data_IF_728143043448
#
_entry.id   IF_728143043448
#
_cell.length_a   1.000
_cell.length_b   1.000
_cell.length_c   1.000
_cell.angle_alpha   90.00
_cell.angle_beta   90.00
_cell.angle_gamma   90.00
#
_symmetry.space_group_name_H-M   'P 1'
#
loop_
_entity.id
_entity.type
_entity.pdbx_description
1 polymer ?
#
# COMPACT_ATOMS: atom_id res chain seq x y z
N UNK A 1 16.31 -37.95 21.07
CA UNK A 1 14.80 -37.82 21.07
C UNK A 1 15.18 -36.20 20.35
N UNK A 2 14.74 -36.49 19.03
CA UNK A 2 14.80 -35.43 17.92
C UNK A 2 13.88 -34.75 17.87
N UNK A 3 13.26 -33.33 18.22
CA UNK A 3 12.63 -32.22 18.01
C UNK A 3 12.81 -32.27 16.37
N UNK A 4 12.25 -32.39 15.78
CA UNK A 4 12.14 -31.63 14.08
C UNK A 4 11.15 -30.54 14.44
N UNK A 5 12.15 -29.59 14.05
CA UNK A 5 11.25 -27.92 14.10
C UNK A 5 10.41 -28.05 12.81
N UNK A 6 9.30 -27.70 12.63
CA UNK A 6 8.34 -27.27 12.08
C UNK A 6 9.05 -26.17 10.77
N UNK A 7 9.59 -26.61 9.70
CA UNK A 7 10.15 -25.73 9.06
C UNK A 7 8.83 -24.48 8.55
N UNK A 8 8.74 -23.65 8.66
CA UNK A 8 7.62 -22.68 7.94
C UNK A 8 8.36 -22.46 6.79
N UNK A 9 7.73 -23.67 5.41
CA UNK A 9 7.50 -23.16 4.15
C UNK A 9 7.24 -21.35 4.27
N UNK A 10 7.65 -20.66 4.11
CA UNK A 10 7.00 -19.41 3.13
C UNK A 10 6.97 -19.91 1.62
N UNK A 11 5.02 -19.55 1.43
CA UNK A 11 4.73 -20.10 0.15
C UNK A 11 5.35 -19.33 -0.97
N UNK A 12 6.37 -19.85 -1.88
CA UNK A 12 6.57 -18.93 -2.78
C UNK A 12 5.52 -18.18 -3.88
N UNK A 13 6.20 -16.85 -3.87
CA UNK A 13 5.03 -16.25 -4.79
C UNK A 13 4.90 -16.76 -6.21
N UNK A 14 3.55 -17.05 -6.99
CA UNK A 14 3.49 -17.62 -8.58
C UNK A 14 3.26 -15.90 -9.14
N UNK A 15 3.82 -16.22 -10.30
CA UNK A 15 3.39 -15.23 -11.27
C UNK A 15 2.71 -15.54 -12.54
N UNK A 16 2.09 -14.70 -12.51
CA UNK A 16 0.66 -14.61 -13.44
C UNK A 16 0.82 -14.82 -14.74
N UNK A 17 2.12 -13.94 -15.28
CA UNK A 17 2.65 -13.17 -15.79
C UNK A 17 2.46 -11.96 -16.77
N UNK A 18 1.74 -11.12 -17.92
CA UNK A 18 1.10 -9.98 -18.06
C UNK A 18 -0.36 -9.70 -18.13
N UNK A 19 -0.90 -8.59 -17.43
CA UNK A 19 -1.80 -8.77 -17.40
C UNK A 19 -2.68 -8.34 -18.61
N UNK A 20 -3.64 -8.55 -18.98
CA UNK A 20 -4.82 -8.26 -20.11
C UNK A 20 -5.82 -8.10 -19.32
N UNK A 21 -6.42 -7.27 -19.69
CA UNK A 21 -7.70 -6.03 -18.71
C UNK A 21 -7.78 -6.58 -16.86
N UNK A 22 -9.05 -7.03 -16.55
CA UNK A 22 -8.77 -6.76 -15.25
C UNK A 22 -8.26 -8.15 -14.48
N UNK A 23 -7.03 -8.22 -13.73
CA UNK A 23 -7.28 -9.18 -12.96
C UNK A 23 -6.76 -8.37 -11.45
N UNK A 24 -7.25 -9.34 -10.44
CA UNK A 24 -7.23 -9.44 -9.36
C UNK A 24 -6.26 -10.41 -8.85
N UNK A 25 -5.40 -10.23 -7.86
CA UNK A 25 -4.32 -10.61 -7.17
C UNK A 25 -5.64 -11.62 -5.80
N UNK A 26 -4.85 -12.80 -5.55
CA UNK A 26 -4.54 -13.51 -4.28
C UNK A 26 -3.19 -13.70 -3.49
N UNK A 27 -3.13 -13.38 -2.10
CA UNK A 27 -1.79 -13.63 -1.36
C UNK A 27 -0.82 -13.93 -1.87
N UNK A 28 0.19 -13.24 -2.03
CA UNK A 28 1.78 -13.56 -3.01
C UNK A 28 2.07 -13.89 -4.59
N UNK A 29 0.46 -13.13 -4.82
CA UNK A 29 0.62 -13.63 -6.65
C UNK A 29 1.41 -12.01 -6.87
N UNK A 30 1.79 -12.51 -7.75
CA UNK A 30 2.83 -11.31 -9.00
C UNK A 30 1.92 -11.53 -10.40
N UNK A 31 2.00 -10.26 -10.98
CA UNK A 31 1.70 -9.81 -12.04
C UNK A 31 2.29 -8.43 -12.75
N UNK A 32 2.75 -8.48 -14.13
CA UNK A 32 3.49 -7.59 -14.62
C UNK A 32 2.37 -6.90 -15.67
N UNK A 33 2.26 -5.39 -15.56
CA UNK A 33 1.59 -4.48 -16.74
C UNK A 33 2.57 -3.85 -17.18
N UNK A 34 2.10 -3.40 -18.53
CA UNK A 34 3.05 -2.87 -19.16
C UNK A 34 3.04 -1.30 -19.20
N UNK A 35 4.38 -0.77 -18.95
CA UNK A 35 4.80 0.59 -18.54
C UNK A 35 3.78 1.50 -19.41
N UNK A 36 2.80 2.80 -19.04
CA UNK A 36 2.49 3.87 -19.41
C UNK A 36 3.03 4.83 -18.39
N UNK A 37 2.71 5.76 -19.40
CA UNK A 37 3.34 7.12 -19.22
C UNK A 37 2.79 7.71 -17.80
N UNK A 38 1.51 7.06 -16.85
CA UNK A 38 0.95 7.18 -16.03
C UNK A 38 0.24 5.75 -15.50
N UNK A 39 0.30 5.70 -14.10
CA UNK A 39 -0.51 4.56 -13.48
C UNK A 39 -0.96 5.34 -12.41
N UNK A 40 -1.99 4.76 -12.35
CA UNK A 40 -2.97 5.20 -10.72
C UNK A 40 -3.04 4.27 -9.89
N UNK A 41 -2.94 4.41 -8.77
CA UNK A 41 -3.14 3.80 -7.56
C UNK A 41 -4.17 4.09 -6.86
N UNK A 42 -5.51 3.65 -6.81
CA UNK A 42 -6.39 3.69 -5.94
C UNK A 42 -6.85 2.57 -5.17
N UNK A 43 -6.73 3.60 -3.87
CA UNK A 43 -7.54 2.92 -2.78
C UNK A 43 -9.24 2.77 -2.35
N UNK A 44 -9.78 2.05 -1.79
CA UNK A 44 -11.60 2.05 -1.67
C UNK A 44 -11.28 1.66 -0.62
N UNK A 45 -12.66 2.39 0.18
CA UNK A 45 -13.30 1.38 1.70
C UNK A 45 -14.75 2.58 1.32
N UNK A 46 -15.85 1.71 2.53
CA UNK A 46 -16.88 2.32 2.59
C UNK A 46 -16.63 3.35 3.84
N UNK A 47 -17.51 4.89 2.94
CA UNK A 47 -17.31 6.12 3.85
C UNK A 47 -17.78 6.28 5.41
N UNK A 48 -17.81 4.93 6.01
CA UNK A 48 -18.34 4.90 7.62
C UNK A 48 -17.08 5.02 8.33
N UNK A 49 -16.06 4.78 8.02
CA UNK A 49 -14.60 5.46 8.69
C UNK A 49 -13.35 6.34 7.62
N UNK A 50 -12.19 7.11 8.79
CA UNK A 50 -11.30 7.63 8.23
C UNK A 50 -10.13 6.67 7.46
N UNK A 51 -9.88 5.97 6.13
CA UNK A 51 -8.97 5.36 6.10
C UNK A 51 -7.72 6.51 5.58
N UNK A 52 -6.42 6.98 5.77
CA UNK A 52 -5.49 7.47 4.62
C UNK A 52 -4.60 6.50 4.49
N UNK A 53 -4.34 7.08 3.29
CA UNK A 53 -3.18 6.22 2.52
C UNK A 53 -2.53 7.21 2.07
N UNK A 54 -0.86 6.57 2.30
CA UNK A 54 0.54 7.07 1.80
C UNK A 54 1.82 5.76 1.00
N UNK A 55 2.28 6.79 0.41
CA UNK A 55 3.35 5.63 -0.29
C UNK A 55 4.70 5.68 0.03
N UNK A 56 5.33 4.96 0.54
CA UNK A 56 7.38 4.81 0.73
C UNK A 56 7.66 4.49 -0.85
N UNK A 57 8.15 5.73 -1.45
CA UNK A 57 9.32 5.72 -2.87
C UNK A 57 10.70 5.18 -2.73
N UNK A 58 10.89 3.93 -2.98
CA UNK A 58 12.00 3.61 -2.70
C UNK A 58 12.70 4.05 -4.19
N UNK A 59 14.28 4.77 -4.71
CA UNK A 59 14.81 5.12 -5.57
C UNK A 59 15.72 4.53 -5.51
N UNK A 60 16.67 4.26 -6.78
CA UNK A 60 17.67 3.28 -6.95
C UNK A 60 19.29 3.60 -6.41
N UNK A 61 19.30 4.61 -6.10
CA UNK A 61 20.11 5.05 -4.97
C UNK A 61 20.23 4.80 -3.37
N UNK A 62 18.99 4.65 -3.28
CA UNK A 62 18.58 3.68 -1.63
C UNK A 62 17.84 4.53 -0.74
N UNK A 63 17.82 6.11 -1.27
CA UNK A 63 16.76 6.81 -0.86
C UNK A 63 15.22 6.80 -0.75
N UNK A 64 14.76 6.74 0.57
CA UNK A 64 13.15 6.77 0.34
C UNK A 64 12.44 8.05 0.68
N UNK A 65 11.70 8.29 -0.58
CA UNK A 65 10.62 9.42 0.14
C UNK A 65 9.43 8.71 0.79
N UNK A 66 8.90 9.62 1.30
CA UNK A 66 7.29 9.43 2.06
C UNK A 66 6.42 10.76 1.02
N UNK A 67 5.45 9.84 0.65
CA UNK A 67 4.07 10.95 -0.26
C UNK A 67 2.73 10.62 0.64
N UNK A 68 2.56 12.01 1.20
CA UNK A 68 1.57 11.14 2.36
C UNK A 68 0.33 12.81 2.50
N UNK A 69 -0.58 13.03 2.82
CA UNK A 69 -1.39 13.89 3.45
C UNK A 69 -1.26 14.31 4.61
N UNK A 70 -0.59 13.85 5.20
CA UNK A 70 -0.35 14.17 6.58
C UNK A 70 0.96 13.08 7.69
N UNK A 71 1.66 14.07 8.48
CA UNK A 71 3.15 13.93 8.92
C UNK A 71 2.87 12.96 10.26
N UNK A 72 3.63 12.82 10.83
CA UNK A 72 3.88 11.58 12.20
C UNK A 72 3.82 12.61 13.33
N UNK A 73 3.45 11.90 14.33
CA UNK A 73 3.11 12.43 16.17
C UNK A 73 3.87 13.50 16.55
N UNK A 74 5.42 12.75 16.10
CA UNK A 74 6.59 14.16 16.60
C UNK A 74 6.86 15.12 15.27
N UNK A 75 5.86 15.25 14.59
CA UNK A 75 5.99 16.14 13.21
C UNK A 75 4.74 16.23 12.20
N UNK A 76 3.56 16.61 12.86
CA UNK A 76 2.35 16.10 12.03
C UNK A 76 2.35 16.82 10.91
N UNK A 77 2.76 18.17 10.87
CA UNK A 77 2.98 19.30 9.30
C UNK A 77 4.03 18.95 8.45
N UNK A 78 4.93 17.93 8.84
CA UNK A 78 6.33 17.37 7.88
C UNK A 78 5.64 16.31 7.09
N UNK A 79 4.68 16.92 5.71
CA UNK A 79 4.80 15.69 4.87
C UNK A 79 4.70 16.35 3.71
N UNK A 80 4.75 15.69 2.82
CA UNK A 80 4.59 16.11 1.11
C UNK A 80 3.47 15.87 0.26
N UNK A 81 2.98 15.83 -0.25
CA UNK A 81 1.84 15.42 -1.21
C UNK A 81 2.54 14.93 -2.42
N UNK A 82 3.71 15.25 -2.53
CA UNK A 82 4.57 14.39 -4.15
C UNK A 82 5.72 14.78 -3.77
N UNK A 83 6.58 13.42 -4.28
CA UNK A 83 8.04 12.75 -4.08
C UNK A 83 8.95 14.83 -4.96
N UNK A 84 10.18 14.75 -4.45
CA UNK A 84 10.81 16.19 -4.96
C UNK A 84 10.93 16.13 -6.27
N UNK A 85 11.04 15.43 -7.38
CA UNK A 85 10.94 14.84 -8.96
C UNK A 85 9.41 14.80 -9.51
N UNK A 86 8.64 14.78 -8.16
CA UNK A 86 7.02 14.88 -9.31
C UNK A 86 6.95 13.56 -9.25
N UNK A 87 7.81 12.53 -9.30
CA UNK A 87 6.83 11.43 -9.90
C UNK A 87 5.95 10.61 -9.32
N UNK A 88 5.60 10.98 -8.17
CA UNK A 88 4.90 10.27 -7.16
C UNK A 88 3.71 11.44 -6.65
N UNK A 89 2.65 11.26 -6.62
CA UNK A 89 1.98 12.17 -6.02
C UNK A 89 0.91 12.09 -5.35
N UNK A 90 0.39 12.27 -3.87
CA UNK A 90 -0.79 11.56 -4.02
C UNK A 90 -2.20 13.08 -4.41
N UNK A 91 -3.28 12.76 -4.46
CA UNK A 91 -4.32 13.77 -5.03
C UNK A 91 -5.23 13.81 -4.38
N UNK A 92 -5.26 13.83 -2.76
CA UNK A 92 -5.42 14.44 -1.86
C UNK A 92 -6.49 13.27 -0.53
N UNK A 93 -6.51 14.39 0.66
CA UNK A 93 -7.26 13.38 1.44
C UNK A 93 -8.67 13.35 1.23
N UNK A 94 -9.37 12.02 1.59
CA UNK A 94 -10.81 11.55 1.78
C UNK A 94 -11.23 11.52 3.28
N UNK A 95 -11.87 12.95 3.34
CA UNK A 95 -12.58 12.75 4.94
C UNK A 95 -13.59 11.53 5.14
N UNK A 96 -14.14 11.14 6.17
CA UNK A 96 -15.16 10.65 6.54
C UNK A 96 -16.44 11.15 5.66
N UNK A 97 -17.23 10.24 5.83
CA UNK A 97 -18.55 10.54 4.66
C UNK A 97 -19.61 10.42 5.86
N UNK A 98 -21.38 10.18 5.12
CA UNK A 98 -22.48 9.73 5.85
C UNK A 98 -22.43 8.18 5.94
N UNK A 99 -21.51 7.24 5.52
CA UNK A 99 -21.77 6.35 5.29
C UNK A 99 -22.46 5.29 4.57
N UNK A 100 -22.67 6.05 3.38
CA UNK A 100 -23.65 5.74 2.49
C UNK A 100 -22.57 5.34 1.00
N UNK A 101 -21.58 6.43 1.11
CA UNK A 101 -20.68 6.04 -0.34
C UNK A 101 -19.51 5.60 -0.18
N UNK A 102 -18.94 5.16 -1.24
CA UNK A 102 -17.51 4.74 -1.48
C UNK A 102 -16.58 6.31 -1.07
N UNK A 103 -15.52 6.05 -0.06
CA UNK A 103 -14.45 6.79 -0.36
C UNK A 103 -13.67 6.26 -1.14
N UNK A 104 -12.50 6.94 -1.49
CA UNK A 104 -11.51 6.61 -2.29
C UNK A 104 -10.44 7.73 -2.17
N UNK A 105 -8.95 7.14 -2.19
CA UNK A 105 -7.88 7.81 -2.21
C UNK A 105 -6.73 7.69 -3.46
N UNK A 106 -5.93 8.51 -4.14
CA UNK A 106 -5.57 8.33 -5.18
C UNK A 106 -4.17 8.78 -4.95
N UNK A 107 -3.30 7.76 -5.54
CA UNK A 107 -1.68 8.48 -5.78
C UNK A 107 -1.45 8.09 -7.46
N UNK A 108 -1.02 9.37 -7.96
CA UNK A 108 -0.68 9.03 -9.90
C UNK A 108 1.39 8.56 -9.37
N UNK A 109 1.42 7.72 -10.69
CA UNK A 109 2.94 7.56 -10.75
C UNK A 109 3.10 7.51 -12.07
N UNK A 110 3.71 8.52 -12.38
CA UNK A 110 4.64 8.85 -13.70
C UNK A 110 6.37 7.82 -13.45
N UNK A 111 6.07 6.83 -13.51
CA UNK A 111 7.68 6.29 -13.47
C UNK A 111 8.72 6.55 -14.01
N UNK A 112 10.02 6.77 -13.38
CA UNK A 112 11.30 6.86 -14.45
C UNK A 112 12.56 6.31 -13.66
N UNK A 113 13.31 6.22 -14.43
CA UNK A 113 14.55 5.12 -14.12
C UNK A 113 15.16 5.36 -12.96
N UNK A 114 14.71 6.25 -11.92
CA UNK A 114 15.52 6.69 -10.63
C UNK A 114 14.46 5.67 -9.67
N UNK A 115 13.32 5.43 -9.67
CA UNK A 115 12.50 4.77 -9.09
C UNK A 115 12.57 3.49 -9.12
N UNK A 116 13.07 2.42 -7.81
CA UNK A 116 12.91 1.35 -7.99
C UNK A 116 11.82 0.49 -7.46
N UNK A 117 11.12 1.10 -6.18
CA UNK A 117 9.86 0.74 -5.61
C UNK A 117 9.14 1.65 -5.14
N UNK A 118 7.61 1.05 -5.28
CA UNK A 118 6.64 2.24 -4.38
C UNK A 118 5.36 1.41 -3.76
N UNK A 119 5.67 1.84 -2.78
CA UNK A 119 4.59 0.84 -1.07
C UNK A 119 3.82 1.61 -1.04
N UNK A 120 2.53 1.27 -1.40
CA UNK A 120 1.12 2.43 -0.91
C UNK A 120 0.80 1.60 0.63
N UNK A 121 0.38 2.43 1.14
CA UNK A 121 0.33 2.14 2.55
C UNK A 121 -1.42 2.87 3.20
N UNK A 122 -2.03 1.56 3.73
CA UNK A 122 -3.51 2.04 4.41
C UNK A 122 -3.33 1.86 5.93
N UNK A 123 -3.71 3.64 6.27
CA UNK A 123 -3.50 3.52 7.93
C UNK A 123 -4.98 3.77 8.20
N UNK A 124 -5.53 3.44 9.27
CA UNK A 124 -6.77 4.03 10.04
C UNK A 124 -6.02 4.10 11.90
N UNK A 125 -6.50 5.52 11.72
CA UNK A 125 -5.63 5.91 13.50
C UNK A 125 -6.96 5.36 14.30
N UNK A 126 -6.35 4.97 15.32
CA UNK A 126 -6.87 4.85 16.68
C UNK A 126 -7.93 5.37 17.21
N UNK A 127 -7.70 6.37 17.02
CA UNK A 127 -9.27 7.70 16.97
C UNK A 127 -10.19 7.16 16.32
N UNK A 128 -10.30 6.47 15.10
CA UNK A 128 -11.16 6.18 14.23
C UNK A 128 -12.17 5.43 14.57
N UNK A 129 -11.81 4.36 15.62
CA UNK A 129 -12.48 3.54 16.33
C UNK A 129 -11.98 1.80 16.08
N UNK A 130 -12.55 1.12 16.12
CA UNK A 130 -12.58 -0.29 16.04
C UNK A 130 -13.30 -0.68 14.82
N UNK A 131 -12.03 -1.03 14.17
CA UNK A 131 -12.37 -2.14 12.61
C UNK A 131 -11.62 -2.38 12.03
N UNK A 132 -11.82 -3.61 11.17
CA UNK A 132 -10.49 -4.46 10.26
C UNK A 132 -10.97 -4.23 8.77
N UNK A 133 -9.50 -4.11 8.24
CA UNK A 133 -9.69 -3.66 6.71
C UNK A 133 -11.04 -5.09 5.88
N UNK A 134 -10.93 -6.04 6.52
CA UNK A 134 -11.91 -6.68 6.36
C UNK A 134 -13.44 -6.41 5.79
N UNK A 135 -13.53 -5.88 7.18
CA UNK A 135 -14.71 -5.83 7.81
C UNK A 135 -15.26 -3.86 7.08
N UNK A 136 -14.13 -3.10 6.54
CA UNK A 136 -14.18 -2.08 5.96
C UNK A 136 -14.18 -2.41 4.44
N UNK A 137 -13.91 -3.78 3.82
CA UNK A 137 -13.59 -3.98 2.41
C UNK A 137 -12.90 -2.73 1.96
N UNK A 138 -11.51 -2.76 2.58
CA UNK A 138 -10.61 -2.01 2.29
C UNK A 138 -9.44 -2.79 0.69
N UNK A 139 -9.74 -2.50 -0.47
CA UNK A 139 -9.45 -2.34 -1.73
C UNK A 139 -8.24 -2.11 -2.18
N UNK A 140 -7.64 -1.97 -3.18
CA UNK A 140 -6.65 -1.39 -4.15
C UNK A 140 -6.70 -1.59 -5.36
N UNK A 141 -6.68 -0.39 -6.15
CA UNK A 141 -5.92 -1.02 -7.79
C UNK A 141 -5.20 -0.20 -8.57
N UNK A 142 -4.41 -1.29 -9.31
CA UNK A 142 -3.27 -0.28 -9.79
C UNK A 142 -4.14 0.02 -11.39
N UNK A 143 -4.11 0.97 -12.18
CA UNK A 143 -4.76 1.11 -13.36
C UNK A 143 -3.27 1.95 -14.01
N UNK A 144 -3.36 1.21 -15.78
CA UNK A 144 -2.07 1.88 -15.99
C UNK A 144 -2.67 2.71 -16.97
N UNK A 145 -3.84 3.16 -17.28
CA UNK A 145 -4.72 3.84 -18.09
C UNK A 145 -4.72 3.46 -19.09
N UNK A 146 -4.68 2.00 -19.75
CA UNK A 146 -5.05 1.48 -21.28
C UNK A 146 -5.45 0.38 -21.22
N UNK A 147 -6.16 0.02 -19.97
CA UNK A 147 -7.51 -0.73 -20.24
C UNK A 147 -6.93 -1.99 -19.22
N UNK A 148 -5.58 -2.28 -18.74
CA UNK A 148 -5.33 -3.26 -18.08
C UNK A 148 -5.42 -2.84 -16.49
N UNK A 149 -5.61 -3.30 -14.93
CA UNK A 149 -6.10 -2.92 -13.70
C UNK A 149 -5.61 -3.91 -13.43
N UNK A 150 -4.73 -4.15 -12.34
CA UNK A 150 -4.81 -4.57 -11.37
C UNK A 150 -5.41 -4.77 -9.81
N UNK A 151 -5.73 -5.70 -9.53
CA UNK A 151 -6.93 -5.10 -7.91
C UNK A 151 -5.99 -6.19 -7.24
N UNK A 152 -6.48 -5.56 -5.82
CA UNK A 152 -6.03 -6.58 -4.41
C UNK A 152 -7.91 -6.02 -3.70
N UNK A 153 -8.00 -7.54 -3.56
CA UNK A 153 -9.29 -6.98 -2.83
C UNK A 153 -9.25 -7.79 -1.44
N UNK A 154 -9.70 -7.29 -0.67
CA UNK A 154 -10.36 -7.76 0.73
C UNK A 154 -10.72 -8.90 1.45
N UNK A 155 -10.75 -9.10 0.09
CA UNK A 155 -11.15 -11.09 0.59
C UNK A 155 -10.08 -11.42 1.62
N UNK A 156 -8.73 -11.67 1.24
CA UNK A 156 -7.59 -12.12 2.33
C UNK A 156 -7.41 -11.05 3.24
N UNK A 157 -8.12 -9.90 3.31
CA UNK A 157 -7.48 -8.89 4.34
C UNK A 157 -7.85 -9.39 5.61
N UNK A 158 -6.84 -8.71 6.68
CA UNK A 158 -7.05 -9.15 8.42
C UNK A 158 -8.29 -8.80 8.42
N UNK A 159 -9.40 -9.12 9.98
CA UNK A 159 -9.94 -9.19 10.44
C UNK A 159 -10.04 -9.06 11.77
N UNK A 160 -8.65 -8.66 12.43
CA UNK A 160 -8.49 -8.41 13.77
C UNK A 160 -8.55 -6.83 13.72
N UNK A 161 -9.52 -6.44 14.62
CA UNK A 161 -9.91 -4.76 14.57
C UNK A 161 -9.20 -3.86 15.48
N UNK A 162 -7.87 -4.68 15.52
CA UNK A 162 -6.97 -3.68 16.42
C UNK A 162 -5.65 -3.27 15.30
N UNK A 163 -5.73 -3.67 14.15
CA UNK A 163 -4.34 -3.61 13.19
C UNK A 163 -5.25 -2.00 12.93
N UNK A 164 -3.64 -1.31 12.54
CA UNK A 164 -4.07 0.01 12.20
C UNK A 164 -3.58 0.66 10.95
N UNK A 165 -2.26 -0.10 9.99
CA UNK A 165 -2.00 -0.13 8.80
C UNK A 165 -1.55 -1.61 7.97
N UNK A 166 -1.86 -0.98 7.15
CA UNK A 166 -1.91 -1.94 6.08
C UNK A 166 -1.03 -1.96 4.79
N UNK A 167 -0.40 -2.57 4.09
CA UNK A 167 0.48 -2.75 2.80
C UNK A 167 -0.24 -3.69 2.04
N UNK A 168 -1.30 -3.30 1.15
CA UNK A 168 -1.75 -4.34 0.02
C UNK A 168 -0.79 -5.03 -0.92
N UNK A 169 0.59 -4.28 -1.29
CA UNK A 169 1.47 -4.53 -2.36
C UNK A 169 2.86 -3.80 -2.04
N UNK A 170 3.12 -4.31 -3.41
CA UNK A 170 4.48 -3.20 -3.83
C UNK A 170 4.47 -3.91 -5.51
N UNK A 171 4.79 -2.24 -5.80
CA UNK A 171 4.93 -1.94 -6.85
C UNK A 171 6.44 -1.85 -7.69
N UNK A 172 6.54 -2.64 -8.24
CA UNK A 172 8.62 -2.47 -8.80
C UNK A 172 8.31 -2.42 -10.10
N UNK A 173 9.64 -1.01 -10.45
CA UNK A 173 9.79 -0.57 -11.55
C UNK A 173 11.16 -1.38 -12.65
N UNK A 174 10.43 -2.50 -12.68
CA UNK A 174 11.51 -3.17 -13.73
C UNK A 174 11.48 -2.94 -15.25
N UNK A 175 11.65 -3.85 -16.13
CA UNK A 175 11.32 -3.91 -17.59
C UNK A 175 9.70 -3.71 -18.33
N UNK A 176 9.32 -4.63 -17.02
CA UNK A 176 7.94 -4.22 -17.13
C UNK A 176 7.26 -3.62 -15.86
N UNK A 177 5.96 -3.10 -15.27
CA UNK A 177 5.69 -2.97 -14.04
C UNK A 177 5.03 -4.07 -12.94
N UNK A 178 5.95 -4.69 -12.07
CA UNK A 178 5.54 -5.54 -11.60
C UNK A 178 5.00 -5.64 -10.21
N UNK A 179 3.90 -6.07 -10.35
CA UNK A 179 2.55 -5.63 -9.00
C UNK A 179 3.10 -7.07 -8.05
N UNK A 180 2.99 -6.72 -6.76
CA UNK A 180 3.11 -8.04 -6.37
C UNK A 180 1.91 -7.65 -4.70
N UNK A 181 1.05 -8.65 -4.78
CA UNK A 181 0.09 -8.63 -3.29
C UNK A 181 0.98 -9.35 -2.40
N UNK A 182 0.45 -8.40 -1.26
CA UNK A 182 1.48 -8.66 0.24
C UNK A 182 0.99 -8.99 1.17
N UNK A 183 -0.31 -8.28 1.46
CA UNK A 183 -0.83 -7.89 3.05
C UNK A 183 -0.38 -8.35 3.87
N UNK A 184 0.94 -6.93 4.32
CA UNK A 184 1.19 -6.69 5.61
C UNK A 184 0.52 -6.21 6.73
N UNK A 185 0.56 -6.34 7.73
CA UNK A 185 -0.50 -5.76 8.63
C UNK A 185 0.44 -5.37 9.51
N UNK A 186 0.04 -4.36 10.51
CA UNK A 186 1.07 -4.05 11.84
C UNK A 186 0.83 -4.84 12.72
N UNK A 187 1.74 -4.94 13.81
CA UNK A 187 1.26 -5.23 15.01
C UNK A 187 -0.27 -4.86 15.74
N UNK A 188 -0.66 -5.56 16.52
CA UNK A 188 -2.18 -5.54 17.58
C UNK A 188 -1.73 -4.02 18.00
N UNK A 189 -2.51 -2.93 17.77
CA UNK A 189 -2.81 -0.96 18.98
C UNK A 189 -1.13 -0.66 18.26
N UNK A 190 -0.35 -0.99 16.91
CA UNK A 190 0.70 -0.04 16.69
C UNK A 190 0.19 0.73 15.34
N UNK A 191 0.25 2.01 15.82
CA UNK A 191 0.43 3.28 14.46
C UNK A 191 1.41 3.11 14.14
N UNK A 192 2.76 2.55 14.49
CA UNK A 192 4.05 2.48 13.99
C UNK A 192 3.92 2.52 12.27
N UNK A 193 4.49 3.31 11.55
CA UNK A 193 4.69 3.41 10.04
C UNK A 193 5.85 1.93 9.78
N UNK A 194 5.27 1.55 8.40
CA UNK A 194 6.17 0.37 8.04
C UNK A 194 7.48 1.13 7.17
N UNK A 195 8.39 0.85 7.06
CA UNK A 195 9.40 1.14 6.09
C UNK A 195 10.01 0.11 5.28
N UNK A 196 10.78 0.37 4.15
CA UNK A 196 11.19 -0.59 2.75
C UNK A 196 12.71 -0.33 3.30
N UNK A 197 13.64 -1.33 2.96
CA UNK A 197 14.82 -1.02 3.25
C UNK A 197 15.26 -0.98 1.35
N UNK A 198 16.95 -0.88 1.25
CA UNK A 198 17.58 -0.65 0.08
C UNK A 198 17.15 -1.61 -0.57
N UNK A 199 17.16 -2.96 -0.19
CA UNK A 199 16.71 -4.35 -0.71
C UNK A 199 15.41 -4.59 -1.47
N UNK A 200 14.08 -3.34 -0.81
CA UNK A 200 12.99 -3.21 -1.30
C UNK A 200 12.19 -4.40 -0.43
N UNK A 201 12.88 -4.68 0.89
CA UNK A 201 12.33 -5.59 1.38
C UNK A 201 11.79 -4.47 2.72
N UNK A 202 10.23 -4.84 2.96
CA UNK A 202 9.16 -4.12 3.97
C UNK A 202 8.71 -4.79 5.17
N UNK A 203 9.43 -3.69 5.89
CA UNK A 203 9.33 -3.77 7.73
C UNK A 203 8.24 -3.22 8.02
N UNK A 204 6.96 -3.76 8.74
CA UNK A 204 5.94 -3.62 9.22
C UNK A 204 6.40 -2.85 11.34
N UNK A 205 6.20 -1.92 11.61
CA UNK A 205 6.32 -1.15 12.84
C UNK A 205 7.63 -0.70 13.06
N UNK A 206 8.27 -0.42 11.79
CA UNK A 206 9.51 0.18 12.30
C UNK A 206 10.27 1.36 12.25
N UNK A 207 8.88 2.19 11.61
CA UNK A 207 8.93 3.44 11.17
C UNK A 207 8.30 4.59 12.42
N UNK A 208 8.10 6.08 11.94
CA UNK A 208 7.80 6.59 13.07
C UNK A 208 6.20 6.52 13.39
N UNK A 209 5.51 6.58 14.35
CA UNK A 209 4.27 6.97 14.41
C UNK A 209 3.44 7.92 13.92
N UNK A 210 2.29 7.54 13.08
CA UNK A 210 1.74 8.33 12.14
C UNK A 210 1.15 9.47 13.23
N UNK A 211 0.85 10.81 12.61
CA UNK A 211 -0.18 11.52 13.03
C UNK A 211 -1.49 10.95 13.58
N UNK A 212 -2.12 11.36 14.49
CA UNK A 212 -3.42 11.25 14.32
C UNK A 212 -4.04 12.05 14.00
N UNK A 213 -5.26 11.86 13.20
CA UNK A 213 -6.13 12.84 12.44
C UNK A 213 -7.92 12.00 13.20
#
# INVERSE_FOLDING_TARGET
MFGIGKKTTEATASDLGVAQGRISLQKNQIISLTKTPKITVTVTWPDRTDYDVFALVLYTDGHVETVAQFGTERNPRDYRPSTTDGAVTHLGDIKRGTGRDIANESIDIALNPNIAAIVPVVYSAKSNGTGSFRRYQVGMSIDNGQGDIVTIDAHDASDNDHIYSCVPGIIRNTSAVQIQKLELYSKPNSELRPTIDRHGNVHMDTGPENARK
#
